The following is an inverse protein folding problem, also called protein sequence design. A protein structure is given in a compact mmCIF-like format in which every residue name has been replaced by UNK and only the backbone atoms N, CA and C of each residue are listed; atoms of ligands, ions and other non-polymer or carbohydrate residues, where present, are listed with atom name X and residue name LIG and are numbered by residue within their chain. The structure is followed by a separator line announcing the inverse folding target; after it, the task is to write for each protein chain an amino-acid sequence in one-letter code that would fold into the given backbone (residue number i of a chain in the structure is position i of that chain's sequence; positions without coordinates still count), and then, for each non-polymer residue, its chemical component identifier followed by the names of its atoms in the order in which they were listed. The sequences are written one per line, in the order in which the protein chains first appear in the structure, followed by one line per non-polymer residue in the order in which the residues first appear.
data_IF_381211899141
#
_entry.id   IF_381211899141
#
_cell.length_a   1.000
_cell.length_b   1.000
_cell.length_c   1.000
_cell.angle_alpha   90.00
_cell.angle_beta   90.00
_cell.angle_gamma   90.00
#
_symmetry.space_group_name_H-M   'P 1'
#
loop_
_entity.id
_entity.type
_entity.pdbx_description
1 polymer ?
#
# COMPACT_ATOMS: atom_id res chain seq x y z
N UNK A 1 -12.54 -16.46 20.53
CA UNK A 1 -11.58 -16.07 19.75
C UNK A 1 -10.44 -15.03 20.65
N UNK A 2 -9.44 -14.83 20.69
CA UNK A 2 -8.86 -13.29 21.65
C UNK A 2 -9.27 -12.41 20.17
N UNK A 3 -9.67 -11.13 21.41
CA UNK A 3 -10.00 -10.08 21.25
C UNK A 3 -8.89 -8.94 20.80
N UNK A 4 -8.17 -9.35 19.70
CA UNK A 4 -6.75 -8.75 19.31
C UNK A 4 -7.42 -7.08 18.89
N UNK A 5 -6.89 -6.38 19.58
CA UNK A 5 -6.84 -4.90 19.57
C UNK A 5 -6.47 -4.37 17.62
N UNK A 6 -8.10 -3.87 17.39
CA UNK A 6 -7.82 -3.51 16.06
C UNK A 6 -6.60 -2.95 15.17
N UNK A 7 -6.24 -3.80 14.56
CA UNK A 7 -5.01 -2.61 13.58
C UNK A 7 -5.37 -1.55 12.66
N UNK A 8 -6.55 -1.46 12.30
CA UNK A 8 -7.40 0.03 12.22
C UNK A 8 -8.54 0.63 12.63
N UNK A 9 -8.80 1.75 13.22
CA UNK A 9 -9.71 2.31 14.12
C UNK A 9 -9.81 3.30 13.53
N UNK A 10 -10.98 3.24 13.01
CA UNK A 10 -11.94 4.97 12.28
C UNK A 10 -13.25 5.05 12.98
N UNK A 11 -13.11 6.57 13.90
CA UNK A 11 -14.29 7.11 14.08
C UNK A 11 -14.82 8.13 13.86
N UNK A 12 -16.38 8.09 12.96
CA UNK A 12 -16.58 9.71 12.51
C UNK A 12 -15.68 10.25 11.55
N UNK A 13 -15.19 9.94 10.69
CA UNK A 13 -13.88 10.09 9.72
C UNK A 13 -14.91 10.70 8.76
N UNK A 14 -14.21 12.12 8.52
CA UNK A 14 -15.32 13.10 7.37
C UNK A 14 -13.79 14.00 6.56
N UNK A 15 -14.10 13.94 5.56
CA UNK A 15 -13.37 14.99 4.63
C UNK A 15 -14.49 15.96 3.64
N UNK A 16 -13.91 17.53 3.61
CA UNK A 16 -14.63 18.23 3.05
C UNK A 16 -14.11 18.88 2.14
N UNK A 17 -13.92 18.88 0.73
CA UNK A 17 -12.70 20.05 0.45
C UNK A 17 -13.95 21.36 -0.41
N UNK A 18 -13.87 22.68 0.37
CA UNK A 18 -14.52 23.60 -0.31
C UNK A 18 -16.07 23.18 -0.10
N UNK A 19 -17.09 23.02 -1.08
CA UNK A 19 -18.35 22.56 -1.42
C UNK A 19 -18.65 21.05 -1.78
N UNK A 20 -17.72 20.43 -1.85
CA UNK A 20 -17.46 18.77 -2.03
C UNK A 20 -17.28 17.86 -0.60
N UNK A 21 -18.63 16.94 -0.29
CA UNK A 21 -17.88 16.15 1.03
C UNK A 21 -17.49 14.98 0.16
N UNK A 22 -16.26 14.73 0.79
CA UNK A 22 -15.53 13.75 -0.26
C UNK A 22 -15.88 12.14 0.96
N UNK A 23 -16.05 12.47 1.77
CA UNK A 23 -16.40 11.12 2.86
C UNK A 23 -16.88 11.89 3.99
N UNK A 24 -17.95 11.12 4.62
CA UNK A 24 -18.82 11.89 5.43
C UNK A 24 -19.19 11.12 6.48
N UNK A 25 -18.71 11.04 7.56
CA UNK A 25 -18.63 9.85 8.93
C UNK A 25 -18.71 8.92 9.23
N UNK A 26 -17.62 8.02 8.44
CA UNK A 26 -17.27 6.59 8.35
C UNK A 26 -16.86 6.20 9.56
N UNK A 27 -17.40 5.21 10.36
CA UNK A 27 -17.02 4.46 11.37
C UNK A 27 -16.40 3.18 10.64
N UNK A 28 -15.35 2.79 11.25
CA UNK A 28 -15.30 1.09 10.98
C UNK A 28 -13.71 0.84 11.70
N UNK A 29 -13.75 -0.71 12.22
CA UNK A 29 -12.65 -1.28 12.75
C UNK A 29 -12.06 -2.73 11.74
N UNK A 30 -10.85 -3.02 11.74
CA UNK A 30 -10.00 -3.78 11.05
C UNK A 30 -9.23 -4.59 11.78
N UNK A 31 -9.54 -6.09 11.96
CA UNK A 31 -8.55 -6.66 12.90
C UNK A 31 -7.39 -7.16 12.00
N UNK A 32 -6.31 -7.63 12.62
CA UNK A 32 -5.25 -7.98 12.54
C UNK A 32 -5.36 -9.23 11.60
N UNK A 33 -4.24 -9.73 10.98
CA UNK A 33 -4.39 -11.01 10.23
C UNK A 33 -5.65 -11.36 9.11
N UNK A 34 -6.46 -10.48 8.21
CA UNK A 34 -7.07 -10.73 7.41
C UNK A 34 -7.08 -9.72 6.10
N UNK A 35 -7.30 -9.79 5.02
CA UNK A 35 -8.00 -9.28 4.18
C UNK A 35 -9.11 -8.69 4.04
N UNK A 36 -8.98 -7.40 4.07
CA UNK A 36 -10.06 -6.36 3.80
C UNK A 36 -10.43 -5.47 2.39
N UNK A 37 -11.62 -5.84 2.31
CA UNK A 37 -11.77 -4.94 0.77
C UNK A 37 -12.59 -3.14 1.38
N UNK A 38 -12.08 -2.49 0.58
CA UNK A 38 -12.93 -0.73 0.69
C UNK A 38 -13.56 -0.92 -0.84
N UNK A 39 -14.88 -1.12 -0.61
CA UNK A 39 -15.71 -1.23 -1.69
C UNK A 39 -16.26 -0.07 -1.97
N UNK A 40 -16.84 1.11 -2.99
CA UNK A 40 -17.46 1.87 -3.25
C UNK A 40 -17.55 2.43 -5.26
N UNK A 41 -18.18 3.03 -5.69
CA UNK A 41 -17.99 3.55 -6.88
C UNK A 41 -16.75 4.76 -7.62
N UNK A 42 -16.98 4.86 -8.19
CA UNK A 42 -15.88 6.20 -8.75
C UNK A 42 -16.17 7.37 -7.77
N UNK A 43 -15.49 8.18 -7.02
CA UNK A 43 -15.77 9.23 -6.11
C UNK A 43 -16.77 9.04 -4.92
N UNK A 44 -16.29 7.70 -4.46
CA UNK A 44 -16.78 7.48 -3.23
C UNK A 44 -16.63 7.27 -1.74
N UNK A 45 -14.75 8.29 -2.51
CA UNK A 45 -13.97 8.71 -1.56
C UNK A 45 -12.75 7.42 -1.18
N UNK A 46 -12.87 6.54 -1.84
CA UNK A 46 -11.71 5.18 -1.70
C UNK A 46 -10.69 5.91 -1.40
N UNK A 47 -9.67 6.48 -2.16
CA UNK A 47 -8.53 6.99 -1.98
C UNK A 47 -8.41 8.02 -1.72
N UNK A 48 -9.49 9.14 -0.86
CA UNK A 48 -9.55 9.87 0.09
C UNK A 48 -9.07 9.24 1.21
N UNK A 49 -9.84 8.31 1.52
CA UNK A 49 -10.17 7.31 2.61
C UNK A 49 -8.63 6.95 3.00
N UNK A 50 -8.01 6.25 2.36
CA UNK A 50 -6.76 5.68 2.61
C UNK A 50 -5.66 6.62 2.17
N UNK A 51 -5.85 8.06 1.87
CA UNK A 51 -4.83 8.78 2.24
C UNK A 51 -5.15 9.48 3.71
N UNK A 52 -6.25 9.46 4.17
CA UNK A 52 -6.11 9.92 5.20
C UNK A 52 -5.47 8.93 6.40
N UNK A 53 -5.79 7.77 6.20
CA UNK A 53 -5.35 6.59 7.07
C UNK A 53 -4.00 6.64 6.69
N UNK A 54 -3.19 6.63 5.85
CA UNK A 54 -1.53 7.51 5.27
C UNK A 54 -0.88 8.12 6.36
N UNK A 55 -2.25 9.42 6.52
CA UNK A 55 -1.57 10.86 7.39
C UNK A 55 -1.22 11.89 6.23
N UNK A 56 -1.94 11.50 4.91
CA UNK A 56 -1.12 12.06 3.55
C UNK A 56 -2.40 13.61 3.78
N UNK A 57 -3.43 13.07 3.95
CA UNK A 57 -4.72 14.32 3.85
C UNK A 57 -4.56 14.15 5.40
N UNK A 58 -5.30 15.38 6.13
CA UNK A 58 -5.85 15.49 7.28
C UNK A 58 -7.33 15.16 7.32
N UNK A 59 -8.10 15.06 8.19
CA UNK A 59 -9.55 14.68 7.98
C UNK A 59 -9.93 16.32 8.60
N UNK A 60 -10.80 16.62 7.94
CA UNK A 60 -11.99 17.47 8.46
C UNK A 60 -12.72 17.19 10.01
N UNK A 61 -13.00 15.93 9.98
CA UNK A 61 -13.45 15.38 11.81
C UNK A 61 -13.37 14.12 11.93
N UNK A 62 -13.56 13.53 12.91
CA UNK A 62 -13.14 12.36 13.29
C UNK A 62 -11.86 11.60 13.26
N UNK A 63 -11.74 10.77 13.99
CA UNK A 63 -10.06 10.02 14.43
C UNK A 63 -9.82 9.20 13.64
N UNK A 64 -8.54 8.83 13.71
CA UNK A 64 -7.95 7.60 12.81
C UNK A 64 -6.73 6.96 13.67
N UNK A 65 -7.04 6.06 14.09
CA UNK A 65 -5.91 4.91 15.12
C UNK A 65 -5.55 4.00 13.79
N UNK A 66 -3.97 3.62 14.01
CA UNK A 66 -3.60 2.33 13.35
C UNK A 66 -2.26 1.75 14.31
N UNK A 67 -2.42 0.28 14.69
CA UNK A 67 -2.08 -0.21 15.63
C UNK A 67 -2.08 0.43 17.00
N UNK A 68 -3.27 1.07 17.39
CA UNK A 68 -3.20 1.89 18.55
C UNK A 68 -2.80 3.64 18.45
N UNK A 69 -2.45 3.40 17.82
CA UNK A 69 -1.87 4.92 17.70
C UNK A 69 -2.47 6.43 16.92
N UNK A 70 -2.80 7.20 17.19
CA UNK A 70 -3.33 8.15 16.53
C UNK A 70 -2.53 9.13 15.85
N UNK A 71 -3.36 8.53 13.75
CA UNK A 71 -2.21 9.25 13.23
C UNK A 71 -2.16 10.59 12.90
N UNK A 72 -2.99 11.19 13.51
CA UNK A 72 -2.39 12.67 13.49
C UNK A 72 -1.41 12.96 14.18
N UNK A 73 -0.86 12.54 15.44
CA UNK A 73 -0.18 13.30 16.93
C UNK A 73 1.11 12.24 16.30
N UNK A 74 1.05 10.87 16.31
CA UNK A 74 1.94 10.12 15.97
C UNK A 74 2.57 9.12 14.67
N UNK A 75 1.96 9.47 13.44
CA UNK A 75 2.29 9.16 12.47
C UNK A 75 3.58 8.82 12.17
N UNK A 76 4.53 9.17 12.65
CA UNK A 76 5.67 8.49 12.75
C UNK A 76 6.73 7.65 13.28
N UNK A 77 5.52 6.89 14.31
CA UNK A 77 5.65 5.55 14.80
C UNK A 77 5.24 4.74 14.09
N UNK A 78 3.91 4.70 13.02
CA UNK A 78 3.24 3.91 12.22
C UNK A 78 3.79 3.82 11.00
N UNK A 79 4.12 5.05 10.33
CA UNK A 79 4.55 4.77 8.96
C UNK A 79 5.98 3.62 8.49
N UNK A 80 6.50 3.44 9.33
CA UNK A 80 7.78 2.60 9.76
C UNK A 80 7.36 0.92 9.53
N UNK A 81 5.89 0.74 9.85
CA UNK A 81 5.00 -0.54 9.81
C UNK A 81 4.16 -0.65 9.02
N UNK A 82 3.84 0.21 7.86
CA UNK A 82 3.03 0.52 7.03
C UNK A 82 3.16 0.85 5.56
N UNK A 83 2.73 0.26 4.32
CA UNK A 83 3.12 0.51 3.09
C UNK A 83 1.79 0.93 2.04
N UNK A 84 1.81 1.26 1.12
CA UNK A 84 1.25 1.36 0.41
C UNK A 84 1.86 1.16 -1.63
N UNK A 85 0.87 0.45 -2.02
CA UNK A 85 1.18 0.39 -3.53
C UNK A 85 -0.36 0.83 -4.76
N UNK A 86 -0.14 1.80 -5.60
CA UNK A 86 -1.45 2.27 -6.21
C UNK A 86 -0.77 2.12 -7.71
N UNK A 87 -1.55 2.02 -8.60
CA UNK A 87 -1.35 1.99 -10.38
C UNK A 87 -0.67 3.37 -10.55
N UNK A 88 -1.09 4.31 -10.07
CA UNK A 88 -0.59 5.80 -10.21
C UNK A 88 0.56 5.95 -9.51
N UNK A 89 1.42 4.98 -8.44
CA UNK A 89 2.74 5.41 -8.49
C UNK A 89 3.59 4.80 -9.30
N UNK A 90 4.27 5.66 -10.26
CA UNK A 90 5.00 5.14 -11.49
C UNK A 90 6.67 4.96 -10.72
N UNK A 91 7.00 4.05 -11.13
CA UNK A 91 8.76 3.77 -10.72
C UNK A 91 10.03 4.39 -11.65
N UNK A 92 10.64 5.41 -11.56
CA UNK A 92 11.59 5.49 -12.36
C UNK A 92 12.18 4.49 -13.73
N UNK A 93 11.33 4.97 -15.04
CA UNK A 93 11.26 4.10 -16.52
C UNK A 93 12.63 3.75 -16.40
N UNK A 94 13.99 4.80 -16.51
CA UNK A 94 15.46 4.66 -16.96
C UNK A 94 15.98 3.60 -15.97
N UNK A 95 15.59 3.41 -14.68
CA UNK A 95 16.11 2.63 -13.71
C UNK A 95 15.87 0.70 -13.93
N UNK A 96 16.65 0.26 -13.90
CA UNK A 96 16.34 -1.54 -13.56
C UNK A 96 15.60 -1.33 -12.31
N UNK A 97 14.94 -2.86 -12.39
CA UNK A 97 14.45 -3.22 -11.60
C UNK A 97 15.29 -3.31 -10.20
N UNK A 98 16.29 -3.76 -10.60
CA UNK A 98 17.24 -3.98 -9.01
C UNK A 98 17.55 -2.50 -8.49
N UNK A 99 17.85 -1.35 -9.53
CA UNK A 99 18.48 -0.12 -9.11
C UNK A 99 16.92 0.50 -7.80
N UNK A 100 15.80 0.91 -8.62
CA UNK A 100 14.56 0.62 -8.34
C UNK A 100 14.27 0.37 -6.39
N UNK A 101 14.10 -0.87 -6.79
CA UNK A 101 14.13 -1.69 -5.01
C UNK A 101 15.32 -1.24 -4.26
N UNK A 102 16.45 -1.09 -4.72
CA UNK A 102 17.53 -0.25 -4.29
C UNK A 102 17.64 0.81 -3.41
N UNK A 103 16.88 1.60 -4.26
CA UNK A 103 16.40 2.81 -3.70
C UNK A 103 15.48 2.86 -2.75
N UNK A 104 14.71 2.73 -3.02
CA UNK A 104 13.77 2.22 -2.10
C UNK A 104 14.14 1.83 -0.78
N UNK A 105 14.84 0.29 -0.87
CA UNK A 105 15.37 -0.29 0.36
C UNK A 105 16.10 0.53 1.20
N UNK A 106 16.76 1.76 0.46
CA UNK A 106 17.84 2.77 1.26
C UNK A 106 17.01 3.80 1.82
N UNK A 107 15.76 4.15 1.20
CA UNK A 107 15.06 4.95 2.17
C UNK A 107 14.09 4.54 3.01
N UNK A 108 13.93 2.73 2.92
CA UNK A 108 13.40 2.15 4.54
C UNK A 108 14.86 1.97 5.61
N UNK A 109 15.62 2.10 5.19
CA UNK A 109 17.32 2.29 5.56
C UNK A 109 17.36 0.21 6.25
N UNK A 110 16.99 -0.16 4.84
CA UNK A 110 17.09 -1.75 5.68
C UNK A 110 18.74 -2.04 5.04
N UNK A 111 19.17 -3.34 6.28
CA UNK A 111 20.73 -3.50 6.93
C UNK A 111 21.56 -4.28 5.16
N UNK A 112 20.37 -5.35 5.03
CA UNK A 112 20.86 -6.16 4.32
C UNK A 112 19.37 -6.02 2.58
N UNK A 113 19.95 -5.04 2.17
CA UNK A 113 18.93 -4.81 0.71
C UNK A 113 19.16 -5.59 -0.43
N UNK A 114 20.40 -6.48 -0.40
CA UNK A 114 20.40 -6.93 -1.99
C UNK A 114 19.65 -8.60 -0.80
N UNK A 115 19.78 -8.90 -0.27
CA UNK A 115 19.24 -10.42 0.17
C UNK A 115 17.44 -10.05 0.69
N UNK A 116 16.83 -9.03 0.52
CA UNK A 116 15.90 -8.69 0.84
C UNK A 116 15.33 -9.17 -0.70
N UNK A 117 15.80 -8.46 -1.89
CA UNK A 117 15.07 -7.99 -2.86
C UNK A 117 15.50 -9.09 -3.40
N UNK A 118 16.50 -10.49 -3.72
CA UNK A 118 16.33 -11.35 -4.08
C UNK A 118 15.23 -12.21 -3.16
N UNK A 119 15.21 -12.49 -2.07
CA UNK A 119 13.58 -12.77 -1.52
C UNK A 119 12.72 -12.45 -2.49
N UNK A 120 12.24 -11.52 -2.48
CA UNK A 120 10.93 -10.63 -3.03
C UNK A 120 11.56 -11.19 -4.97
N UNK A 121 12.35 -10.96 -5.30
CA UNK A 121 12.42 -11.17 -6.80
C UNK A 121 12.16 -12.34 -7.06
N UNK A 122 12.28 -13.58 -6.37
CA UNK A 122 12.26 -15.38 -6.45
C UNK A 122 10.51 -15.50 -6.21
N UNK A 123 10.09 -14.71 -4.70
CA UNK A 123 8.84 -15.12 -4.48
C UNK A 123 7.53 -14.25 -5.44
N UNK A 124 8.02 -13.25 -6.06
CA UNK A 124 7.16 -12.24 -6.79
C UNK A 124 7.56 -12.32 -8.43
N UNK A 125 8.47 -13.57 -8.92
CA UNK A 125 9.39 -14.33 -10.11
C UNK A 125 9.38 -12.58 -10.84
N UNK A 126 10.57 -12.13 -10.39
CA UNK A 126 10.78 -10.87 -11.27
C UNK A 126 12.90 -11.26 -11.81
N UNK A 127 13.24 -12.46 -11.14
CA UNK A 127 14.72 -13.14 -10.95
C UNK A 127 15.16 -12.56 -12.26
N UNK A 128 14.54 -12.54 -13.26
CA UNK A 128 15.19 -12.46 -14.90
C UNK A 128 14.72 -10.90 -15.50
N UNK A 129 13.92 -10.29 -14.30
CA UNK A 129 13.68 -9.05 -14.81
C UNK A 129 14.38 -8.33 -14.12
N UNK A 130 15.46 -8.32 -13.30
CA UNK A 130 16.39 -7.59 -12.16
C UNK A 130 16.90 -6.31 -13.12
N UNK A 131 17.58 -6.78 -13.93
CA UNK A 131 18.35 -6.04 -14.65
C UNK A 131 17.70 -5.27 -16.05
N UNK A 132 16.43 -5.47 -16.19
CA UNK A 132 15.73 -5.01 -16.64
C UNK A 132 15.43 -3.65 -16.27
N UNK A 133 15.37 -2.21 -17.31
CA UNK A 133 14.52 -1.38 -17.31
C UNK A 133 13.09 -1.54 -16.82
N UNK A 134 12.78 -0.96 -15.38
CA UNK A 134 11.16 -0.85 -15.58
C UNK A 134 10.55 0.07 -16.63
N UNK A 135 11.07 0.51 -17.68
CA UNK A 135 10.25 1.05 -18.46
C UNK A 135 9.71 0.51 -19.90
N UNK A 136 10.57 -0.76 -19.99
CA UNK A 136 10.32 -1.81 -20.82
C UNK A 136 10.08 -3.00 -20.45
N UNK A 137 9.13 -3.11 -18.82
CA UNK A 137 8.11 -4.13 -18.49
C UNK A 137 6.82 -3.87 -18.91
N UNK A 138 6.17 -5.09 -19.43
CA UNK A 138 4.40 -5.38 -19.52
C UNK A 138 3.92 -4.64 -18.13
N UNK A 139 2.18 -4.40 -18.08
CA UNK A 139 1.75 -3.89 -17.44
C UNK A 139 1.57 -5.03 -15.84
N UNK A 140 1.36 -5.96 -16.36
CA UNK A 140 1.78 -7.77 -14.76
C UNK A 140 2.98 -7.21 -14.06
N UNK A 141 3.83 -6.66 -14.92
CA UNK A 141 5.30 -6.81 -14.77
C UNK A 141 5.75 -5.31 -14.00
N UNK A 142 5.04 -4.55 -14.21
CA UNK A 142 5.27 -3.65 -13.47
C UNK A 142 4.68 -3.58 -12.02
N UNK A 143 3.19 -4.27 -12.08
CA UNK A 143 2.68 -3.97 -10.72
C UNK A 143 3.35 -5.07 -9.58
N UNK A 144 4.34 -6.35 -10.49
CA UNK A 144 4.77 -6.99 -9.51
C UNK A 144 6.21 -6.34 -8.73
N UNK A 145 6.89 -5.72 -9.70
CA UNK A 145 7.75 -4.71 -9.33
C UNK A 145 7.08 -3.75 -8.22
N UNK A 146 6.23 -3.29 -8.15
CA UNK A 146 5.59 -2.09 -7.86
C UNK A 146 5.29 -2.81 -6.15
N UNK A 147 4.49 -4.29 -6.10
CA UNK A 147 4.43 -4.47 -5.25
C UNK A 147 6.00 -5.36 -4.27
N UNK A 148 6.55 -6.16 -5.32
CA UNK A 148 7.91 -5.60 -4.36
C UNK A 148 8.13 -4.55 -3.83
N UNK A 149 7.87 -3.41 -4.66
CA UNK A 149 8.33 -2.52 -4.13
C UNK A 149 7.73 -2.36 -2.23
N UNK A 150 6.44 -2.70 -2.10
CA UNK A 150 5.28 -2.44 -1.58
C UNK A 150 5.99 -3.02 -0.10
N UNK A 151 6.25 -4.60 -0.21
CA UNK A 151 6.74 -5.60 0.73
C UNK A 151 8.50 -5.61 1.10
N UNK A 152 9.21 -4.83 0.63
CA UNK A 152 10.45 -4.26 0.58
C UNK A 152 10.76 -4.38 2.71
N UNK A 153 10.47 -3.23 2.90
CA UNK A 153 10.07 -2.85 5.09
C UNK A 153 9.44 -3.79 5.44
N UNK A 154 8.67 -4.89 5.25
CA UNK A 154 8.04 -5.96 5.56
C UNK A 154 6.99 -5.49 6.38
N UNK A 155 5.91 -4.78 5.85
CA UNK A 155 4.92 -3.83 6.38
C UNK A 155 3.86 -4.93 7.38
N UNK A 156 3.45 -4.31 8.52
CA UNK A 156 2.65 -5.36 8.92
C UNK A 156 1.29 -4.61 8.51
N UNK A 157 0.84 -3.50 7.67
CA UNK A 157 0.13 -3.12 7.28
C UNK A 157 0.23 -2.67 6.11
N UNK A 158 -0.45 -3.27 4.61
CA UNK A 158 -0.60 -3.09 3.61
C UNK A 158 -1.51 -2.38 2.87
N UNK A 159 -1.82 -1.54 2.40
CA UNK A 159 -2.72 -0.90 1.83
C UNK A 159 -2.81 -0.43 -0.16
N UNK A 160 -3.65 -1.03 -0.01
CA UNK A 160 -3.19 -1.25 -1.60
C UNK A 160 -4.96 -0.45 -2.49
N UNK A 161 -4.55 0.57 -3.47
CA UNK A 161 -5.29 1.14 -4.10
C UNK A 161 -5.65 0.50 -5.27
N UNK A 162 -6.44 0.13 -5.63
CA UNK A 162 -6.67 -0.67 -7.04
C UNK A 162 -5.78 -2.08 -7.64
N UNK A 163 -5.49 -2.94 -6.78
CA UNK A 163 -4.35 -3.45 -6.62
C UNK A 163 -4.20 -4.45 -8.26
N UNK A 164 -5.25 -4.52 -8.90
CA UNK A 164 -5.43 -5.74 -9.93
C UNK A 164 -6.04 -4.52 -11.63
N UNK A 165 -6.21 -2.90 -10.74
CA UNK A 165 -6.68 -2.74 -12.47
C UNK A 165 -5.60 -2.54 -13.87
N UNK A 166 -6.44 -2.80 -14.44
CA UNK A 166 -5.46 -2.36 -15.43
C UNK A 166 -4.91 -3.93 -16.05
N UNK A 167 -5.04 -4.80 -15.11
CA UNK A 167 -4.24 -6.01 -15.60
C UNK A 167 -5.34 -7.17 -16.30
N UNK A 168 -4.43 -7.90 -17.03
CA UNK A 168 -5.08 -9.32 -17.42
C UNK A 168 -5.61 -9.80 -16.35
N UNK A 169 -6.21 -10.89 -16.16
CA UNK A 169 -7.14 -12.21 -15.66
C UNK A 169 -6.27 -12.73 -14.76
N UNK A 170 -5.27 -13.48 -15.40
CA UNK A 170 -4.14 -14.26 -15.00
C UNK A 170 -3.56 -13.10 -13.70
N UNK A 171 -2.86 -12.61 -13.99
CA UNK A 171 -2.10 -11.55 -13.50
C UNK A 171 -2.72 -11.34 -12.17
N UNK A 172 -4.03 -10.83 -12.50
CA UNK A 172 -5.11 -9.77 -11.19
C UNK A 172 -5.22 -11.17 -10.27
N UNK A 173 -5.61 -12.60 -11.19
CA UNK A 173 -5.49 -14.25 -9.93
C UNK A 173 -4.49 -14.03 -9.32
N UNK A 174 -2.94 -14.06 -10.45
CA UNK A 174 -1.80 -14.53 -9.81
C UNK A 174 -1.91 -13.46 -8.07
N UNK A 175 -1.82 -11.95 -8.16
CA UNK A 175 -2.18 -10.94 -7.32
C UNK A 175 -2.68 -11.44 -5.77
N UNK A 176 -4.09 -12.08 -6.24
CA UNK A 176 -5.04 -12.17 -5.03
C UNK A 176 -4.59 -12.90 -4.73
N UNK A 177 -3.91 -14.50 -5.06
CA UNK A 177 -3.87 -15.93 -4.24
C UNK A 177 -2.32 -15.44 -4.04
N UNK A 178 -1.40 -14.50 -4.32
CA UNK A 178 -0.05 -13.94 -3.19
C UNK A 178 -0.08 -13.03 -2.11
N UNK A 179 -1.84 -12.45 -1.93
CA UNK A 179 -1.83 -11.53 -0.93
C UNK A 179 -2.91 -12.27 0.06
N UNK A 180 -3.33 -13.72 -0.51
CA UNK A 180 -4.28 -14.85 0.45
C UNK A 180 -3.16 -15.32 1.37
#
# INVERSE_FOLDING_TARGET
MPDSAPVIEVEGLAKYFNSVTAVDGVSFAIAGGQITGLLGGNGAGKTTTISMLLGLLVPSAGTIRVFGEDMLRHRYRVLPRVNFSSPYVDLPHRLTVRENLTVFAGLYSLRRPAARISELAQALELAELLDRKTGSLSSGQKTRVALAKALLNRPELLLLDEPTASLDPDTADWVRTYLE
#
